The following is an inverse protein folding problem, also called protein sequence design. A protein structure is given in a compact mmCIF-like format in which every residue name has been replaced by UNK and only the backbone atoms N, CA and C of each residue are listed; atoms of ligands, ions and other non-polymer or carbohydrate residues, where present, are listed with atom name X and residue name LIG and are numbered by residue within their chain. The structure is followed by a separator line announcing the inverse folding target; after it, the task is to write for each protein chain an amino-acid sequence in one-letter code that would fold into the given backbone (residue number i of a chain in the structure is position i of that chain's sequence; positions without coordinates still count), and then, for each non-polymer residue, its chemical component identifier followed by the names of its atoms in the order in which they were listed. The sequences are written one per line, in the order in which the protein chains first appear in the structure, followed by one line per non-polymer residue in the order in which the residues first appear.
data_IF_181908336592
#
_entry.id   IF_181908336592
#
_cell.length_a   1.000
_cell.length_b   1.000
_cell.length_c   1.000
_cell.angle_alpha   90.00
_cell.angle_beta   90.00
_cell.angle_gamma   90.00
#
_symmetry.space_group_name_H-M   'P 1'
#
loop_
_entity.id
_entity.type
_entity.pdbx_description
1 polymer ?
#
# COMPACT_ATOMS: atom_id res chain seq x y z
N UNK A 1 -4.70 -34.03 -16.04
CA UNK A 1 -5.76 -33.06 -16.85
C UNK A 1 -4.46 -32.14 -16.16
N UNK A 2 -4.46 -30.70 -17.38
CA UNK A 2 -3.87 -29.52 -16.77
C UNK A 2 -5.23 -28.10 -17.54
N UNK A 3 -5.53 -27.67 -16.63
CA UNK A 3 -6.87 -26.91 -16.57
C UNK A 3 -6.10 -25.91 -17.17
N UNK A 4 -6.46 -24.57 -18.23
CA UNK A 4 -5.95 -23.05 -18.21
C UNK A 4 -6.21 -21.98 -18.19
N UNK A 5 -6.75 -21.08 -16.80
CA UNK A 5 -7.58 -20.75 -16.31
C UNK A 5 -7.47 -19.19 -17.93
N UNK A 6 -8.03 -19.32 -18.54
CA UNK A 6 -8.15 -17.86 -19.43
C UNK A 6 -8.78 -16.72 -18.34
N UNK A 7 -8.23 -15.89 -19.02
CA UNK A 7 -8.61 -14.13 -18.38
C UNK A 7 -8.26 -13.08 -18.78
N UNK A 8 -9.36 -12.60 -19.56
CA UNK A 8 -8.24 -11.53 -20.54
C UNK A 8 -8.99 -10.03 -20.77
N UNK A 9 -8.55 -9.19 -21.01
CA UNK A 9 -9.05 -7.40 -20.76
C UNK A 9 -8.51 -6.65 -22.10
N UNK A 10 -9.46 -6.58 -22.62
CA UNK A 10 -9.59 -5.96 -23.87
C UNK A 10 -9.81 -4.29 -23.44
N UNK A 11 -9.28 -3.36 -24.22
CA UNK A 11 -9.43 -2.12 -23.95
C UNK A 11 -10.17 -1.72 -25.31
N UNK A 12 -11.72 -1.25 -25.08
CA UNK A 12 -12.32 -0.88 -26.19
C UNK A 12 -12.93 0.66 -26.20
N UNK A 13 -13.25 1.70 -27.64
CA UNK A 13 -14.11 2.60 -27.55
C UNK A 13 -15.47 2.81 -27.34
N UNK A 14 -15.82 3.17 -26.71
CA UNK A 14 -17.67 3.04 -26.24
C UNK A 14 -18.47 3.29 -27.47
N UNK A 15 -17.88 3.92 -28.82
CA UNK A 15 -18.67 3.76 -29.73
C UNK A 15 -18.08 2.64 -30.96
N UNK A 16 -17.20 1.81 -30.52
CA UNK A 16 -16.55 0.68 -31.29
C UNK A 16 -17.80 -0.17 -31.66
N UNK A 17 -17.68 -1.07 -33.07
CA UNK A 17 -18.76 -1.79 -33.75
C UNK A 17 -18.66 -2.72 -32.38
N UNK A 18 -19.90 -3.47 -32.27
CA UNK A 18 -19.68 -5.22 -31.45
C UNK A 18 -18.74 -6.03 -31.94
N UNK A 19 -18.85 -6.03 -33.54
CA UNK A 19 -18.18 -7.12 -34.19
C UNK A 19 -16.55 -7.10 -33.91
N UNK A 20 -15.93 -5.58 -33.90
CA UNK A 20 -14.71 -4.94 -33.54
C UNK A 20 -14.06 -5.91 -32.56
N UNK A 21 -15.26 -5.71 -31.48
CA UNK A 21 -15.07 -5.32 -30.23
C UNK A 21 -14.91 -7.87 -29.87
N UNK A 22 -15.72 -8.55 -30.61
CA UNK A 22 -15.73 -10.04 -30.47
C UNK A 22 -14.69 -10.11 -31.21
N UNK A 23 -14.23 -9.95 -32.60
CA UNK A 23 -13.02 -10.00 -33.14
C UNK A 23 -11.18 -9.82 -32.00
N UNK A 24 -11.54 -8.68 -31.40
CA UNK A 24 -10.29 -7.83 -30.32
C UNK A 24 -10.16 -9.09 -29.22
N UNK A 25 -11.26 -9.77 -28.91
CA UNK A 25 -11.28 -10.31 -27.68
C UNK A 25 -11.10 -11.76 -27.97
N UNK A 26 -11.41 -12.32 -29.51
CA UNK A 26 -10.87 -13.85 -29.85
C UNK A 26 -9.59 -13.39 -29.99
N UNK A 27 -8.95 -12.29 -30.52
CA UNK A 27 -7.55 -12.19 -30.64
C UNK A 27 -6.93 -12.14 -29.11
N UNK A 28 -7.13 -11.95 -28.01
CA UNK A 28 -6.26 -11.60 -27.02
C UNK A 28 -7.09 -13.35 -26.76
N UNK A 29 -7.79 -13.90 -26.59
CA UNK A 29 -7.63 -15.26 -25.80
C UNK A 29 -6.49 -16.13 -26.54
N UNK A 30 -6.53 -15.69 -28.30
CA UNK A 30 -5.39 -16.72 -29.19
C UNK A 30 -4.31 -15.99 -28.40
N UNK A 31 -3.89 -15.09 -28.31
CA UNK A 31 -2.09 -14.01 -28.00
C UNK A 31 -2.37 -14.85 -26.64
N UNK A 32 -3.34 -15.23 -24.83
CA UNK A 32 -3.00 -15.38 -24.33
C UNK A 32 -3.09 -17.38 -23.93
N UNK A 33 -3.59 -17.41 -24.98
CA UNK A 33 -3.11 -19.51 -25.21
C UNK A 33 -1.67 -19.53 -25.80
N UNK A 34 -1.23 -18.35 -26.60
CA UNK A 34 -0.11 -18.59 -27.09
C UNK A 34 0.81 -18.35 -25.61
N UNK A 35 0.94 -17.39 -25.11
CA UNK A 35 1.49 -16.88 -23.59
C UNK A 35 1.70 -18.20 -22.76
N UNK A 36 0.43 -18.82 -22.64
CA UNK A 36 0.35 -19.82 -21.49
C UNK A 36 1.14 -20.95 -22.10
N UNK A 37 0.99 -21.26 -23.58
CA UNK A 37 2.27 -22.39 -24.23
C UNK A 37 3.13 -21.99 -23.47
N UNK A 38 3.87 -20.83 -24.29
CA UNK A 38 5.19 -20.29 -24.24
C UNK A 38 5.79 -20.97 -22.34
N UNK A 39 5.22 -20.18 -21.54
CA UNK A 39 4.97 -19.87 -20.42
C UNK A 39 5.45 -21.53 -19.52
N UNK A 40 4.17 -22.62 -20.01
CA UNK A 40 4.57 -23.93 -19.48
C UNK A 40 6.21 -24.71 -20.15
N UNK A 41 6.51 -24.17 -21.75
CA UNK A 41 7.46 -25.06 -22.11
C UNK A 41 8.44 -24.21 -21.27
N UNK A 42 8.64 -22.87 -21.15
CA UNK A 42 10.17 -22.65 -20.28
C UNK A 42 9.97 -22.85 -19.10
N UNK A 43 8.95 -23.22 -18.42
CA UNK A 43 9.10 -23.39 -16.73
C UNK A 43 8.70 -24.74 -16.58
N UNK A 44 8.08 -26.02 -17.29
CA UNK A 44 8.31 -27.32 -17.00
C UNK A 44 9.05 -27.97 -16.91
N UNK A 45 9.53 -29.05 -15.91
CA UNK A 45 10.91 -29.74 -15.84
C UNK A 45 10.33 -31.27 -15.48
N UNK A 46 10.97 -32.34 -15.63
CA UNK A 46 11.25 -33.45 -15.58
C UNK A 46 10.06 -33.95 -15.89
N UNK A 47 9.17 -34.08 -16.74
CA UNK A 47 7.79 -34.85 -16.97
C UNK A 47 6.49 -34.26 -15.86
N UNK A 48 7.25 -33.19 -15.26
CA UNK A 48 6.24 -32.38 -14.24
C UNK A 48 5.47 -30.94 -15.61
N UNK A 49 4.31 -30.92 -15.53
CA UNK A 49 3.86 -29.69 -16.46
C UNK A 49 3.78 -28.86 -15.12
N UNK A 50 3.90 -27.58 -15.65
CA UNK A 50 3.30 -26.40 -14.21
C UNK A 50 2.21 -25.77 -15.03
N UNK A 51 1.36 -25.33 -13.97
CA UNK A 51 0.33 -24.52 -14.35
C UNK A 51 0.63 -23.06 -15.10
N UNK A 52 0.10 -22.65 -15.65
CA UNK A 52 0.16 -21.52 -16.19
C UNK A 52 -1.01 -20.23 -15.90
N UNK A 53 -0.66 -18.92 -15.30
CA UNK A 53 -2.13 -18.15 -14.75
C UNK A 53 -1.80 -16.93 -15.08
N UNK A 54 -2.63 -16.28 -15.60
CA UNK A 54 -2.46 -14.59 -16.09
C UNK A 54 -2.37 -13.32 -15.42
N UNK A 55 -2.39 -12.54 -15.22
CA UNK A 55 -2.37 -11.33 -14.25
C UNK A 55 -2.29 -10.14 -15.39
N UNK A 56 -2.95 -9.43 -14.40
CA UNK A 56 -3.41 -7.96 -15.38
C UNK A 56 -2.67 -6.85 -14.95
N UNK A 57 -1.96 -5.79 -15.32
CA UNK A 57 -1.19 -5.04 -14.74
C UNK A 57 -1.62 -3.31 -15.47
N UNK A 58 -1.47 -2.44 -14.46
CA UNK A 58 -1.61 -0.88 -15.29
C UNK A 58 -0.56 -0.43 -15.20
N UNK A 59 0.32 -0.31 -15.20
CA UNK A 59 1.68 0.58 -14.90
C UNK A 59 1.31 1.84 -15.78
N UNK A 60 1.08 2.97 -14.85
CA UNK A 60 0.45 4.53 -15.18
C UNK A 60 1.71 5.10 -16.26
N UNK A 61 2.71 4.72 -16.25
CA UNK A 61 3.39 4.90 -17.26
C UNK A 61 3.34 4.41 -18.57
N UNK A 62 3.26 3.33 -18.65
CA UNK A 62 2.74 2.72 -20.23
C UNK A 62 1.34 3.12 -20.64
N UNK A 63 0.68 3.48 -19.55
CA UNK A 63 -1.06 4.15 -19.95
C UNK A 63 -2.20 3.11 -20.44
N UNK A 64 -1.53 1.92 -20.72
CA UNK A 64 -2.42 0.51 -21.02
C UNK A 64 -1.76 -0.72 -20.65
N UNK A 65 -2.74 -1.42 -20.51
CA UNK A 65 -3.29 -3.04 -19.85
C UNK A 65 -1.22 -3.50 -20.70
N UNK A 66 -1.13 -4.54 -19.39
CA UNK A 66 0.09 -5.52 -19.52
C UNK A 66 -0.20 -6.79 -18.94
N UNK A 67 -0.73 -7.96 -20.07
CA UNK A 67 -0.88 -9.48 -19.26
C UNK A 67 0.30 -10.10 -19.23
N UNK A 68 0.55 -10.22 -17.62
CA UNK A 68 1.98 -11.95 -17.75
C UNK A 68 1.23 -12.68 -17.79
N UNK A 69 1.94 -13.49 -18.20
CA UNK A 69 1.31 -15.28 -17.71
C UNK A 69 2.62 -15.35 -16.72
N UNK A 70 2.25 -16.08 -15.24
CA UNK A 70 2.88 -16.06 -14.31
C UNK A 70 3.17 -17.85 -14.25
N UNK A 71 4.01 -18.93 -13.94
CA UNK A 71 3.89 -20.30 -13.49
C UNK A 71 2.73 -20.25 -12.23
N UNK A 72 2.41 -21.05 -11.98
CA UNK A 72 1.89 -21.58 -10.76
C UNK A 72 2.84 -22.37 -10.08
N UNK A 73 3.17 -22.27 -8.55
CA UNK A 73 3.68 -22.89 -7.40
C UNK A 73 5.41 -22.58 -7.70
N UNK A 74 5.58 -21.83 -8.71
CA UNK A 74 6.96 -21.23 -9.15
C UNK A 74 7.62 -19.95 -7.34
N UNK A 75 8.22 -20.32 -6.70
CA UNK A 75 8.85 -18.87 -6.11
C UNK A 75 8.99 -17.87 -6.68
N UNK A 76 8.40 -16.42 -5.90
CA UNK A 76 8.51 -15.43 -6.70
C UNK A 76 9.94 -14.89 -7.42
N UNK A 77 10.80 -15.14 -6.47
CA UNK A 77 12.32 -14.90 -6.80
C UNK A 77 12.87 -15.58 -7.63
N UNK A 78 11.91 -16.76 -8.90
CA UNK A 78 12.60 -17.22 -9.60
C UNK A 78 12.28 -16.54 -10.45
N UNK A 79 11.88 -15.68 -10.73
CA UNK A 79 10.78 -14.72 -11.93
C UNK A 79 11.52 -13.04 -12.13
N UNK A 80 12.09 -13.26 -11.42
CA UNK A 80 12.78 -11.78 -11.38
C UNK A 80 13.81 -11.52 -12.96
N UNK A 81 14.34 -12.62 -13.19
CA UNK A 81 14.69 -12.30 -14.67
C UNK A 81 13.78 -12.41 -16.07
N UNK A 82 12.57 -12.60 -15.67
CA UNK A 82 11.50 -12.75 -16.52
C UNK A 82 10.91 -11.10 -16.20
N UNK A 83 11.10 -10.48 -14.61
CA UNK A 83 9.78 -9.21 -14.37
C UNK A 83 11.17 -7.96 -15.26
N UNK A 84 12.71 -8.36 -14.87
CA UNK A 84 13.90 -7.25 -15.49
C UNK A 84 13.83 -7.27 -16.76
N UNK A 85 13.39 -8.08 -17.49
CA UNK A 85 13.16 -8.52 -19.35
C UNK A 85 11.67 -7.41 -19.58
N UNK A 86 10.33 -7.55 -18.95
CA UNK A 86 9.46 -6.83 -18.93
C UNK A 86 9.53 -5.47 -18.91
N UNK A 87 10.17 -5.30 -17.63
CA UNK A 87 10.77 -3.62 -17.34
C UNK A 87 11.44 -2.92 -18.58
N UNK A 88 12.48 -3.48 -18.73
CA UNK A 88 13.62 -3.70 -20.52
C UNK A 88 12.30 -3.40 -21.75
N UNK A 89 11.99 -4.08 -21.64
CA UNK A 89 10.78 -3.98 -23.04
C UNK A 89 9.78 -3.01 -22.88
N UNK A 90 9.35 -2.59 -21.98
CA UNK A 90 8.40 -1.54 -21.53
C UNK A 90 8.52 -0.24 -21.10
N UNK A 91 10.42 -0.27 -20.52
CA UNK A 91 11.20 1.10 -20.67
C UNK A 91 10.68 1.96 -19.59
N UNK A 92 10.46 0.90 -18.43
CA UNK A 92 9.97 1.24 -16.90
C UNK A 92 11.42 1.00 -15.91
N UNK A 93 11.57 1.89 -15.12
CA UNK A 93 12.90 2.04 -14.07
C UNK A 93 12.92 0.46 -13.48
N UNK A 94 14.21 0.78 -13.26
CA UNK A 94 14.41 -0.97 -12.28
C UNK A 94 14.39 -0.89 -10.75
N UNK A 95 13.74 0.37 -10.25
CA UNK A 95 13.91 1.30 -9.14
C UNK A 95 12.65 0.91 -8.20
N UNK A 96 11.74 -0.08 -8.52
CA UNK A 96 11.09 -0.32 -8.12
C UNK A 96 9.92 -1.49 -8.78
N UNK A 97 9.02 -2.31 -8.04
CA UNK A 97 8.19 -3.60 -8.48
C UNK A 97 7.28 -3.27 -9.64
N UNK A 98 7.50 -3.53 -10.55
CA UNK A 98 5.67 -3.32 -11.30
C UNK A 98 4.72 -4.48 -11.46
N UNK A 99 5.50 -5.61 -11.51
CA UNK A 99 4.91 -6.97 -12.17
C UNK A 99 4.92 -8.41 -11.13
N UNK A 100 5.38 -7.92 -10.02
CA UNK A 100 5.17 -8.87 -8.71
C UNK A 100 3.63 -9.31 -9.35
N UNK A 101 3.56 -10.53 -8.63
CA UNK A 101 1.61 -10.96 -8.54
C UNK A 101 0.94 -10.34 -7.65
N UNK A 102 1.02 -9.37 -6.18
CA UNK A 102 0.28 -8.30 -5.83
C UNK A 102 0.04 -7.08 -6.30
N UNK A 103 1.10 -6.57 -7.54
CA UNK A 103 1.25 -5.53 -8.30
C UNK A 103 -0.02 -5.44 -8.96
N UNK A 104 -0.54 -7.11 -9.17
CA UNK A 104 -1.81 -7.36 -9.91
C UNK A 104 -2.97 -6.24 -9.85
N UNK A 105 -3.31 -5.74 -11.03
CA UNK A 105 -5.00 -4.94 -10.76
C UNK A 105 -5.89 -5.60 -10.01
N UNK A 106 -6.34 -4.89 -8.97
CA UNK A 106 -7.68 -5.28 -8.12
C UNK A 106 -8.82 -4.61 -9.25
N UNK A 107 -9.44 -5.34 -9.81
CA UNK A 107 -11.00 -4.65 -10.25
C UNK A 107 -12.56 -4.81 -9.56
N UNK A 108 -12.88 -3.95 -9.81
CA UNK A 108 -13.85 -3.56 -8.86
C UNK A 108 -14.72 -5.02 -8.29
N UNK A 109 -14.74 -6.01 -8.53
CA UNK A 109 -15.37 -6.97 -7.85
C UNK A 109 -14.29 -7.34 -6.47
N UNK A 110 -13.35 -7.49 -7.18
CA UNK A 110 -11.74 -8.29 -6.63
C UNK A 110 -11.60 -7.44 -5.20
N UNK A 111 -12.35 -5.84 -5.51
CA UNK A 111 -12.12 -4.58 -4.47
C UNK A 111 -13.38 -4.69 -3.35
N UNK A 112 -14.41 -4.99 -4.33
CA UNK A 112 -15.76 -5.17 -3.34
C UNK A 112 -15.73 -6.69 -2.33
N UNK A 113 -14.90 -7.40 -2.78
CA UNK A 113 -14.93 -8.77 -1.81
C UNK A 113 -13.98 -8.70 -0.71
N UNK A 114 -13.01 -7.68 -1.23
CA UNK A 114 -11.86 -7.48 0.45
C UNK A 114 -12.13 -6.92 1.60
N UNK A 115 -11.90 -7.42 3.07
CA UNK A 115 -12.39 -6.92 3.91
C UNK A 115 -11.75 -5.70 4.30
N UNK A 116 -11.32 -4.69 3.65
CA UNK A 116 -10.63 -3.77 4.33
C UNK A 116 -10.84 -2.60 2.91
N UNK A 117 -11.52 -1.64 3.25
CA UNK A 117 -11.06 -0.43 2.06
C UNK A 117 -9.73 0.02 1.46
N UNK A 118 -9.40 -0.20 0.45
CA UNK A 118 -8.45 0.87 -0.19
C UNK A 118 -7.98 2.42 -0.39
N UNK A 119 -7.61 2.71 -0.32
CA UNK A 119 -7.19 3.78 -1.17
C UNK A 119 -7.89 4.81 -0.63
N UNK A 120 -8.68 5.06 0.76
CA UNK A 120 -9.60 5.90 1.15
C UNK A 120 -9.78 7.22 1.26
N UNK A 121 -8.63 7.52 0.75
CA UNK A 121 -8.45 9.25 0.24
C UNK A 121 -8.52 9.17 -1.08
N UNK A 122 -9.14 8.89 -2.51
CA UNK A 122 -9.25 9.16 -3.60
C UNK A 122 -10.57 10.10 -3.53
N UNK A 123 -10.63 10.61 -4.28
CA UNK A 123 -11.88 11.34 -4.76
C UNK A 123 -12.03 12.95 -3.33
N UNK A 124 -11.08 12.79 -2.40
CA UNK A 124 -10.46 14.09 -1.72
C UNK A 124 -10.15 14.80 -2.15
N UNK A 125 -10.75 16.36 -2.29
CA UNK A 125 -10.10 17.55 -2.70
C UNK A 125 -8.72 18.33 -1.53
N UNK A 126 -7.64 18.50 -2.49
CA UNK A 126 -6.74 19.01 -1.40
C UNK A 126 -7.15 20.79 -1.43
N UNK A 127 -6.74 21.24 -0.26
CA UNK A 127 -6.45 23.05 -0.59
C UNK A 127 -5.91 22.95 -1.40
N UNK A 128 -6.84 24.22 -1.98
CA UNK A 128 -6.23 25.29 -3.70
C UNK A 128 -4.94 26.12 -2.99
N UNK A 129 -4.32 26.19 -3.89
CA UNK A 129 -3.18 26.71 -3.91
C UNK A 129 -1.77 26.65 -3.69
N UNK A 130 -2.26 24.88 -3.02
CA UNK A 130 -1.15 24.49 -2.24
C UNK A 130 -0.53 23.18 -3.52
N UNK A 131 1.42 23.27 -3.01
CA UNK A 131 1.65 22.60 -3.50
C UNK A 131 1.56 20.85 -2.57
N UNK A 132 0.98 19.78 -3.62
CA UNK A 132 0.13 18.53 -2.57
C UNK A 132 1.27 17.34 -3.00
N UNK A 133 1.77 16.57 -2.38
CA UNK A 133 2.26 15.25 -2.25
C UNK A 133 1.50 14.22 -1.68
N UNK A 134 1.34 13.31 -1.99
CA UNK A 134 0.50 12.28 -1.81
C UNK A 134 1.14 10.86 -1.94
N UNK A 135 0.76 9.93 -0.53
CA UNK A 135 0.97 8.52 -0.79
C UNK A 135 1.87 8.30 -2.33
N UNK A 136 2.18 7.12 -2.83
CA UNK A 136 2.38 6.82 -4.47
C UNK A 136 2.01 5.10 -3.98
N UNK A 137 1.02 4.74 -5.28
CA UNK A 137 0.23 3.18 -5.13
C UNK A 137 -0.55 2.97 -3.83
N UNK A 138 -0.91 2.07 -3.50
CA UNK A 138 -1.97 1.55 -2.92
C UNK A 138 -1.73 1.08 -1.31
N UNK A 139 -2.88 1.29 -0.36
CA UNK A 139 -2.84 0.75 0.87
C UNK A 139 -4.07 -0.01 1.32
N UNK A 140 -4.02 -0.42 2.36
CA UNK A 140 -5.69 -0.77 2.97
C UNK A 140 -5.59 0.08 4.27
N UNK A 141 -6.73 0.52 4.38
CA UNK A 141 -7.28 1.39 5.81
C UNK A 141 -7.58 0.43 7.18
N UNK A 142 -6.49 0.48 8.02
CA UNK A 142 -6.20 -0.29 9.16
C UNK A 142 -6.76 0.07 10.23
N UNK A 143 -8.05 0.36 10.83
CA UNK A 143 -8.78 0.89 11.71
C UNK A 143 -8.60 0.19 12.87
N UNK A 144 -9.65 0.80 14.12
CA UNK A 144 -10.17 -0.26 15.33
C UNK A 144 -11.10 -1.24 14.91
N UNK A 145 -11.19 -2.35 16.09
CA UNK A 145 -12.43 -3.19 15.97
C UNK A 145 -12.25 -3.59 14.61
N UNK A 146 -10.62 -4.05 14.00
CA UNK A 146 -10.58 -4.55 12.62
C UNK A 146 -10.48 -6.15 13.16
N UNK A 147 -10.24 -7.23 12.59
CA UNK A 147 -9.93 -8.66 12.88
C UNK A 147 -9.98 -9.00 13.97
N UNK A 148 -11.59 -8.71 14.70
CA UNK A 148 -11.92 -9.08 16.12
C UNK A 148 -11.19 -9.32 17.09
N UNK A 149 -10.52 -7.68 16.97
CA UNK A 149 -9.45 -7.15 18.10
C UNK A 149 -10.21 -6.06 18.71
N UNK A 150 -10.89 -5.70 20.06
CA UNK A 150 -10.92 -4.96 20.95
C UNK A 150 -10.02 -4.18 21.24
N UNK A 151 -8.99 -2.94 20.11
CA UNK A 151 -8.28 -2.29 20.36
C UNK A 151 -8.12 -0.67 20.95
N UNK A 152 -9.87 -0.51 21.02
CA UNK A 152 -10.12 1.12 21.05
C UNK A 152 -9.37 1.66 22.76
N UNK A 153 -8.59 2.08 22.22
CA UNK A 153 -8.05 3.29 23.20
C UNK A 153 -6.64 2.60 23.29
N UNK A 154 -6.14 1.78 22.52
CA UNK A 154 -4.66 1.47 22.43
C UNK A 154 -3.81 0.88 21.42
N UNK A 155 -4.75 0.96 20.62
CA UNK A 155 -4.27 0.32 19.11
C UNK A 155 -3.99 1.04 17.53
N UNK A 156 -3.78 2.88 18.30
CA UNK A 156 -3.48 3.37 17.27
C UNK A 156 -2.48 3.44 16.23
N UNK A 157 -0.86 3.20 16.79
CA UNK A 157 0.25 2.97 16.29
C UNK A 157 0.45 1.33 15.83
N UNK A 158 -0.46 -0.07 16.14
CA UNK A 158 -0.59 -0.36 15.41
C UNK A 158 -1.22 -0.91 14.61
N UNK A 159 -2.83 -0.41 14.05
CA UNK A 159 -2.88 -0.31 13.06
C UNK A 159 -2.41 0.81 12.30
N UNK A 160 -1.86 2.14 12.44
CA UNK A 160 -0.98 2.45 11.60
C UNK A 160 0.24 1.97 10.95
N UNK A 161 0.85 0.74 11.98
CA UNK A 161 1.62 0.18 11.44
C UNK A 161 1.48 -1.32 10.36
N UNK A 162 0.55 -1.85 10.50
CA UNK A 162 -0.65 -2.47 9.61
C UNK A 162 -1.04 -1.63 8.26
N UNK A 163 -1.24 -0.71 8.23
CA UNK A 163 -1.64 0.24 7.06
C UNK A 163 -0.05 0.57 6.42
N UNK A 164 0.84 0.64 7.02
CA UNK A 164 2.61 0.85 6.02
C UNK A 164 2.57 -0.57 5.73
N UNK A 165 2.41 -1.86 6.48
CA UNK A 165 2.79 -3.11 6.14
C UNK A 165 2.05 -3.49 4.96
N UNK A 166 0.62 -2.81 4.45
CA UNK A 166 -0.05 -3.25 3.43
C UNK A 166 0.13 -2.16 2.37
N UNK A 167 0.90 -1.04 2.40
CA UNK A 167 1.51 -0.68 1.35
C UNK A 167 2.44 -1.57 0.55
N UNK A 168 3.79 -1.87 1.63
CA UNK A 168 4.82 -2.68 1.22
C UNK A 168 4.29 -3.80 0.73
N UNK A 169 3.28 -4.42 0.77
CA UNK A 169 2.34 -5.36 0.30
C UNK A 169 2.28 -5.53 -0.90
N UNK A 170 1.39 -4.45 -1.35
CA UNK A 170 0.42 -4.09 -2.64
C UNK A 170 1.69 -3.42 -3.74
N UNK A 171 2.81 -2.75 -3.21
CA UNK A 171 3.57 -2.09 -3.89
C UNK A 171 4.83 -3.35 -4.07
N UNK A 172 4.76 -4.71 -3.90
CA UNK A 172 5.42 -5.96 -4.21
C UNK A 172 6.59 -5.98 -3.42
N UNK A 173 6.93 -4.90 -2.39
CA UNK A 173 7.86 -5.24 -1.70
C UNK A 173 8.05 -5.94 -0.74
N UNK A 174 7.13 -6.90 -0.62
CA UNK A 174 7.09 -8.08 0.60
C UNK A 174 5.49 -8.92 -0.18
N UNK A 175 5.52 -10.17 0.16
CA UNK A 175 4.69 -11.67 0.61
C UNK A 175 4.53 -11.76 1.83
N UNK A 176 4.98 -10.97 3.13
CA UNK A 176 4.99 -11.26 4.67
C UNK A 176 3.12 -10.88 4.49
N UNK A 177 2.53 -11.24 5.29
CA UNK A 177 1.09 -11.30 5.69
C UNK A 177 1.43 -9.95 6.47
N UNK A 178 0.42 -9.17 6.86
CA UNK A 178 -0.05 -8.07 7.60
C UNK A 178 0.33 -8.52 8.89
N UNK A 179 0.95 -8.22 10.46
CA UNK A 179 0.94 -8.83 11.68
C UNK A 179 -0.24 -8.31 12.24
N UNK A 180 -0.55 -9.30 12.82
CA UNK A 180 -1.45 -9.19 14.46
C UNK A 180 -0.60 -8.42 15.79
N UNK A 181 -1.97 -7.61 16.39
CA UNK A 181 -1.30 -7.40 17.11
C UNK A 181 0.05 -7.84 18.24
N UNK A 182 -0.38 -9.02 18.54
CA UNK A 182 -0.05 -9.88 19.17
C UNK A 182 2.05 -10.01 18.81
N UNK A 183 1.81 -10.62 17.38
CA UNK A 183 2.73 -10.95 16.65
C UNK A 183 3.76 -9.50 16.30
N UNK A 184 3.11 -7.79 16.89
CA UNK A 184 3.82 -7.10 16.81
C UNK A 184 4.66 -7.15 18.29
N UNK A 185 4.16 -7.09 19.14
CA UNK A 185 4.51 -7.36 20.62
C UNK A 185 5.37 -8.01 20.94
N UNK A 186 5.05 -9.45 19.81
CA UNK A 186 6.44 -10.52 20.11
C UNK A 186 7.72 -10.13 19.26
N UNK A 187 7.30 -9.59 18.23
CA UNK A 187 8.51 -8.89 17.23
C UNK A 187 9.73 -7.75 18.60
N UNK A 188 8.99 -6.87 19.25
CA UNK A 188 9.54 -5.81 20.01
C UNK A 188 10.05 -6.71 21.35
N UNK A 189 9.67 -8.15 21.89
CA UNK A 189 10.48 -8.40 22.56
C UNK A 189 11.58 -9.76 22.12
N UNK A 190 11.09 -9.97 20.67
CA UNK A 190 12.58 -10.53 20.47
C UNK A 190 13.70 -9.82 19.94
N UNK A 191 13.18 -8.63 19.96
CA UNK A 191 14.58 -7.59 19.54
C UNK A 191 14.89 -7.08 20.80
N UNK A 192 15.03 -7.67 21.87
CA UNK A 192 14.53 -7.00 23.23
C UNK A 192 14.55 -5.31 23.64
N UNK A 193 13.44 -4.87 22.85
CA UNK A 193 12.75 -3.66 23.25
C UNK A 193 11.74 -3.77 24.62
N UNK A 194 10.94 -4.87 24.40
CA UNK A 194 10.11 -4.71 25.68
C UNK A 194 10.25 -6.30 26.34
N UNK A 195 9.84 -6.37 27.73
CA UNK A 195 9.97 -7.33 28.33
C UNK A 195 8.95 -8.14 28.03
N UNK A 196 8.97 -9.54 27.82
CA UNK A 196 8.19 -10.61 27.86
C UNK A 196 6.48 -10.86 27.85
N UNK A 197 6.40 -10.00 29.46
CA UNK A 197 5.10 -9.59 29.52
C UNK A 197 4.44 -8.40 29.32
N UNK A 198 5.15 -8.13 28.14
CA UNK A 198 4.31 -6.90 26.87
C UNK A 198 3.67 -7.94 26.02
N UNK A 199 4.05 -9.26 25.75
CA UNK A 199 3.01 -9.63 24.64
C UNK A 199 1.85 -10.40 25.05
N UNK A 200 0.79 -10.06 24.61
CA UNK A 200 -0.81 -9.77 25.09
C UNK A 200 -1.48 -9.06 25.88
N UNK A 201 -0.32 -7.38 25.94
CA UNK A 201 -0.81 -6.51 26.79
C UNK A 201 -1.63 -5.87 25.86
N UNK A 202 -2.24 -4.92 26.55
CA UNK A 202 -3.04 -3.86 25.92
C UNK A 202 -2.37 -2.37 26.06
N UNK A 203 -0.78 -2.45 26.09
CA UNK A 203 0.01 -1.21 26.12
C UNK A 203 0.12 -0.55 24.87
N UNK A 204 0.03 0.58 24.56
CA UNK A 204 0.48 1.03 23.21
C UNK A 204 1.94 1.19 22.83
N UNK A 205 2.04 1.40 21.65
CA UNK A 205 3.63 1.42 21.23
C UNK A 205 3.88 2.81 20.32
N UNK A 206 5.39 3.64 20.37
CA UNK A 206 5.67 4.65 19.69
C UNK A 206 5.96 4.63 18.16
N UNK A 207 6.25 6.30 17.42
CA UNK A 207 6.76 6.05 16.36
C UNK A 207 8.05 4.96 15.88
N UNK A 208 8.90 4.99 17.26
CA UNK A 208 10.33 4.43 17.53
C UNK A 208 10.26 2.80 17.44
N UNK A 209 9.00 2.07 17.94
CA UNK A 209 8.66 0.94 17.84
C UNK A 209 8.14 0.31 16.81
N UNK A 210 7.48 1.54 16.43
CA UNK A 210 6.75 0.87 14.40
C UNK A 210 7.77 1.01 13.61
N UNK A 211 9.03 1.44 13.56
CA UNK A 211 10.25 1.18 12.68
C UNK A 211 11.06 0.22 13.28
N UNK A 212 10.96 0.04 14.37
CA UNK A 212 11.54 -1.61 14.77
C UNK A 212 11.09 -2.34 13.90
N UNK A 213 9.59 -2.62 14.40
CA UNK A 213 9.01 -3.11 13.67
C UNK A 213 8.57 -3.81 12.33
N UNK A 214 8.81 -2.32 11.51
CA UNK A 214 9.01 -2.52 10.07
C UNK A 214 10.77 -3.09 9.51
N UNK A 215 11.57 -2.94 10.54
CA UNK A 215 12.70 -3.11 10.25
C UNK A 215 12.92 -5.09 10.33
N UNK A 216 12.47 -5.12 11.57
CA UNK A 216 12.22 -6.63 12.33
C UNK A 216 11.81 -7.64 11.24
N UNK A 217 10.27 -7.18 10.42
CA UNK A 217 9.28 -7.67 9.75
C UNK A 217 9.75 -7.65 8.00
N UNK A 218 10.34 -6.77 7.87
CA UNK A 218 10.69 -6.29 6.43
C UNK A 218 12.26 -5.84 5.60
N UNK A 219 12.70 -5.65 6.51
CA UNK A 219 14.06 -5.27 6.84
C UNK A 219 14.13 -3.65 5.84
N UNK A 220 12.97 -2.97 6.62
CA UNK A 220 13.25 -1.57 6.09
C UNK A 220 13.72 -0.98 6.80
N UNK A 221 14.50 0.21 6.68
CA UNK A 221 15.04 1.54 7.29
C UNK A 221 13.98 2.71 7.25
N UNK A 222 13.64 2.81 8.61
CA UNK A 222 13.09 4.29 9.04
C UNK A 222 13.64 5.65 9.41
N UNK A 223 13.42 6.49 8.66
CA UNK A 223 13.80 7.77 8.68
C UNK A 223 13.27 8.09 10.01
N UNK A 224 13.48 8.58 11.51
CA UNK A 224 12.53 9.68 12.65
C UNK A 224 13.10 10.64 12.24
N UNK A 225 11.61 11.78 12.31
CA UNK A 225 11.34 12.73 12.20
C UNK A 225 11.19 13.23 13.89
N UNK A 226 11.58 14.01 14.38
CA UNK A 226 11.43 14.71 15.62
C UNK A 226 11.16 16.02 15.95
N UNK A 227 9.81 16.15 16.61
CA UNK A 227 9.24 17.80 16.31
C UNK A 227 8.94 18.06 17.89
N UNK A 228 9.63 19.12 18.54
CA UNK A 228 9.05 19.28 20.35
C UNK A 228 7.82 19.84 20.28
N UNK A 229 6.91 20.55 19.14
CA UNK A 229 5.58 21.04 19.09
C UNK A 229 5.05 20.50 18.38
N UNK A 230 3.83 20.39 18.49
CA UNK A 230 2.42 20.27 17.17
C UNK A 230 2.60 21.83 16.46
N UNK A 231 2.98 23.29 17.12
CA UNK A 231 2.93 23.76 16.69
C UNK A 231 4.25 24.21 15.49
N UNK A 232 5.31 23.67 15.47
CA UNK A 232 6.45 23.18 14.44
C UNK A 232 6.46 22.47 13.64
N UNK A 233 5.57 21.66 13.72
CA UNK A 233 5.12 20.87 12.57
C UNK A 233 5.50 21.60 11.00
N UNK A 234 4.66 21.95 11.12
CA UNK A 234 4.70 22.97 9.81
C UNK A 234 6.20 23.73 9.19
N UNK A 235 7.23 23.77 10.07
CA UNK A 235 8.32 23.97 9.94
C UNK A 235 9.30 22.35 8.77
N UNK A 236 8.27 21.25 8.97
CA UNK A 236 8.81 20.11 8.49
C UNK A 236 7.96 19.67 6.83
N UNK A 237 7.16 20.88 6.10
CA UNK A 237 6.37 20.25 5.46
C UNK A 237 7.37 20.27 4.45
N UNK A 238 7.73 20.85 4.09
CA UNK A 238 9.31 20.61 3.01
C UNK A 238 9.93 19.23 3.41
N UNK A 239 10.03 18.83 4.34
CA UNK A 239 10.92 17.95 4.76
C UNK A 239 9.67 16.54 3.65
N UNK A 240 8.54 16.63 4.57
CA UNK A 240 7.28 15.84 4.17
C UNK A 240 7.35 15.74 2.60
N UNK A 241 7.24 16.66 2.07
CA UNK A 241 7.45 16.67 0.35
C UNK A 241 8.29 16.02 -0.16
N UNK A 242 8.95 16.04 0.30
CA UNK A 242 10.49 15.17 -0.43
C UNK A 242 10.11 13.54 -0.19
N UNK A 243 9.73 13.23 0.95
CA UNK A 243 9.40 12.00 1.18
C UNK A 243 8.37 11.62 0.43
N UNK A 244 7.50 12.12 0.23
CA UNK A 244 6.37 11.63 -0.62
C UNK A 244 6.47 11.65 -2.24
N UNK A 245 7.65 12.88 -2.45
CA UNK A 245 8.21 12.27 -4.09
C UNK A 245 9.10 10.79 -4.42
N UNK A 246 9.73 10.95 -3.13
CA UNK A 246 11.12 10.16 -2.85
C UNK A 246 10.37 8.85 -3.09
N UNK A 247 9.62 8.57 -1.85
CA UNK A 247 9.38 7.42 -1.63
C UNK A 247 8.43 6.71 -1.25
N UNK A 248 7.11 7.76 -1.38
CA UNK A 248 5.32 8.04 -1.39
C UNK A 248 5.21 6.96 -0.59
N UNK A 249 5.86 6.63 1.00
CA UNK A 249 5.58 5.89 1.79
C UNK A 249 4.34 6.21 2.68
N UNK A 250 3.61 5.85 3.32
CA UNK A 250 2.63 6.12 4.70
C UNK A 250 3.73 6.53 5.79
N UNK A 251 3.51 7.63 6.07
CA UNK A 251 4.07 8.10 7.79
C UNK A 251 3.20 7.80 8.78
N UNK A 252 3.63 7.17 9.55
CA UNK A 252 2.90 6.91 11.14
C UNK A 252 3.68 8.08 11.97
N UNK A 253 2.65 9.01 12.28
CA UNK A 253 2.70 10.28 13.58
C UNK A 253 2.15 9.67 14.55
N UNK A 254 3.35 10.12 16.08
CA UNK A 254 2.50 10.12 17.23
C UNK A 254 3.38 11.24 18.25
N UNK A 255 2.07 11.52 18.70
CA UNK A 255 2.47 12.38 19.96
C UNK A 255 1.33 12.28 20.99
N UNK A 256 1.95 11.98 22.16
CA UNK A 256 0.91 11.70 23.65
C UNK A 256 0.56 10.29 23.06
N UNK A 257 -0.78 9.69 23.52
CA UNK A 257 -1.16 8.59 23.33
C UNK A 257 -1.77 8.26 22.22
N UNK A 258 -1.51 9.32 21.64
CA UNK A 258 -2.17 9.13 20.22
C UNK A 258 -1.05 8.79 18.83
N UNK A 259 -1.55 7.99 17.74
CA UNK A 259 -0.98 8.01 16.53
C UNK A 259 -2.04 8.32 15.45
N UNK A 260 -1.80 8.91 14.56
CA UNK A 260 -2.01 8.56 13.31
C UNK A 260 -1.63 8.32 11.79
N UNK A 261 -1.97 8.13 10.49
CA UNK A 261 -1.32 8.48 9.68
C UNK A 261 -1.08 9.20 8.90
N UNK A 262 -0.43 9.96 8.12
CA UNK A 262 -0.28 10.80 7.15
C UNK A 262 0.09 10.05 6.06
N UNK A 263 -0.90 10.47 4.88
CA UNK A 263 -0.47 9.55 3.26
C UNK A 263 -0.54 11.04 2.85
N UNK A 264 -0.38 11.97 2.92
CA UNK A 264 -0.30 13.15 1.71
C UNK A 264 0.05 14.54 3.00
N UNK A 265 0.92 15.63 2.04
CA UNK A 265 0.95 16.86 2.19
C UNK A 265 0.35 18.07 0.99
N UNK A 266 -0.10 19.04 1.60
CA UNK A 266 0.09 20.29 1.04
C UNK A 266 0.13 20.98 1.79
N UNK A 267 1.03 22.25 1.33
CA UNK A 267 1.74 23.13 1.12
C UNK A 267 2.00 24.58 0.02
N UNK A 268 1.13 25.40 0.80
CA UNK A 268 1.45 26.86 0.37
C UNK A 268 2.57 27.24 0.38
N UNK A 269 3.16 27.65 -0.72
CA UNK A 269 5.05 28.08 -0.40
C UNK A 269 4.79 29.34 -0.19
N UNK A 270 4.00 30.18 -0.78
CA UNK A 270 3.46 31.71 -0.28
C UNK A 270 3.19 32.11 0.95
N UNK A 271 2.16 31.57 1.62
CA UNK A 271 2.20 31.82 2.96
C UNK A 271 2.73 31.25 4.40
N UNK A 272 3.19 29.41 3.79
CA UNK A 272 3.45 28.71 4.36
C UNK A 272 2.51 28.31 5.41
N UNK A 273 1.24 28.06 4.95
CA UNK A 273 0.56 27.19 5.54
C UNK A 273 0.51 25.79 5.03
N UNK A 274 0.20 24.89 6.18
CA UNK A 274 0.22 23.21 5.67
C UNK A 274 -1.00 22.31 5.95
N UNK A 275 -1.29 21.97 5.47
CA UNK A 275 -2.28 20.89 5.65
C UNK A 275 -1.53 19.55 5.34
N UNK A 276 -2.02 18.52 6.47
CA UNK A 276 -1.99 17.22 6.10
C UNK A 276 -3.34 16.51 5.56
N UNK A 277 -2.93 15.59 4.80
CA UNK A 277 -3.83 14.27 4.92
C UNK A 277 -4.03 13.14 5.99
N UNK A 278 -4.96 13.38 6.53
CA UNK A 278 -4.84 12.24 7.78
C UNK A 278 -5.83 11.22 7.30
N UNK A 279 -5.08 10.02 7.70
CA UNK A 279 -6.24 8.57 8.07
C UNK A 279 -5.48 8.12 9.26
N UNK A 280 -6.84 8.38 9.83
CA UNK A 280 -7.01 8.18 11.51
C UNK A 280 -7.67 6.46 11.91
N UNK A 281 -6.63 5.74 12.41
CA UNK A 281 -6.83 4.32 13.16
C UNK A 281 -7.53 4.07 13.91
N UNK A 282 -8.10 5.48 14.80
CA UNK A 282 -9.34 5.77 15.56
C UNK A 282 -11.15 5.22 15.39
N UNK A 283 -11.02 5.03 13.60
CA UNK A 283 -12.69 4.84 13.58
C UNK A 283 -13.06 3.28 14.19
N UNK A 284 -13.84 3.08 14.44
CA UNK A 284 -14.37 2.10 14.91
C UNK A 284 -16.26 1.56 14.15
N UNK A 285 -16.30 1.90 13.19
CA UNK A 285 -17.32 1.68 12.06
C UNK A 285 -16.76 0.45 11.21
N UNK A 286 -17.85 0.53 10.45
CA UNK A 286 -18.22 -0.55 9.33
C UNK A 286 -17.07 -0.03 8.28
N UNK A 287 -16.80 -0.76 7.06
CA UNK A 287 -16.20 -0.62 6.06
C UNK A 287 -17.06 0.05 4.96
N UNK A 288 -17.10 1.47 5.49
CA UNK A 288 -18.37 2.48 4.68
C UNK A 288 -17.39 3.77 4.66
N UNK A 289 -17.11 3.82 2.90
CA UNK A 289 -16.29 5.03 2.18
C UNK A 289 -16.96 6.16 2.83
N UNK A 290 -18.07 6.51 2.67
CA UNK A 290 -19.13 7.84 2.77
C UNK A 290 -18.42 8.37 4.28
N UNK A 291 -18.88 7.28 4.98
CA UNK A 291 -18.42 7.87 6.46
C UNK A 291 -17.31 7.96 6.67
N UNK A 292 -16.27 7.44 5.99
CA UNK A 292 -14.78 7.61 6.29
C UNK A 292 -14.33 9.28 5.47
N UNK A 293 -15.28 9.36 4.91
CA UNK A 293 -14.33 10.60 4.12
C UNK A 293 -15.04 11.61 4.94
N UNK A 294 -17.05 11.83 4.82
CA UNK A 294 -17.52 12.69 5.48
C UNK A 294 -17.50 13.09 6.77
N UNK A 295 -17.04 12.02 7.46
CA UNK A 295 -17.00 12.71 9.14
C UNK A 295 -15.44 12.82 9.38
N UNK A 296 -14.87 12.49 8.48
CA UNK A 296 -13.29 13.22 8.34
C UNK A 296 -12.34 12.23 8.96
N UNK A 297 -12.42 11.06 9.06
CA UNK A 297 -11.49 9.63 9.27
C UNK A 297 -10.13 9.71 8.81
N UNK A 298 -10.67 9.71 7.35
CA UNK A 298 -9.59 10.33 6.48
C UNK A 298 -9.67 11.81 5.36
N UNK A 299 -9.30 12.84 5.81
CA UNK A 299 -9.15 14.07 5.38
C UNK A 299 -8.16 14.77 5.29
N UNK A 300 -8.16 16.09 5.03
CA UNK A 300 -7.39 16.85 5.08
C UNK A 300 -7.65 17.80 6.09
N UNK A 301 -5.96 18.12 6.92
CA UNK A 301 -6.26 18.58 8.77
C UNK A 301 -5.55 19.65 8.57
N UNK A 302 -5.51 21.03 8.90
CA UNK A 302 -4.88 22.24 8.76
C UNK A 302 -3.89 21.49 10.38
N UNK A 303 -2.69 22.60 10.42
CA UNK A 303 -1.98 22.84 11.52
C UNK A 303 -2.49 22.62 12.65
N UNK A 304 -3.57 23.40 13.03
CA UNK A 304 -4.13 23.26 14.63
C UNK A 304 -4.94 21.78 15.07
N UNK A 305 -4.94 20.76 13.96
CA UNK A 305 -5.63 19.58 14.27
C UNK A 305 -4.19 18.81 14.92
N UNK A 306 -2.95 19.26 15.28
CA UNK A 306 -1.81 18.84 16.29
C UNK A 306 -2.53 19.52 17.60
N UNK A 307 -1.84 19.03 18.68
CA UNK A 307 -1.64 19.67 20.17
C UNK A 307 -0.57 20.74 20.02
N UNK A 308 -0.35 21.87 19.90
CA UNK A 308 0.88 22.68 19.58
C UNK A 308 1.37 23.01 20.92
N UNK A 309 0.93 22.16 21.74
CA UNK A 309 1.90 21.61 23.24
C UNK A 309 2.74 20.44 23.66
N UNK A 310 2.45 19.38 22.58
CA UNK A 310 2.92 18.03 22.80
C UNK A 310 3.99 17.86 21.38
N UNK A 311 4.58 17.22 22.18
CA UNK A 311 5.96 17.06 21.03
C UNK A 311 5.61 15.36 20.24
N UNK A 312 6.41 15.28 18.65
CA UNK A 312 5.52 14.81 18.10
C UNK A 312 6.69 13.70 17.44
N UNK A 313 6.60 12.58 17.09
CA UNK A 313 7.79 11.81 16.26
C UNK A 313 6.82 11.11 15.18
N UNK A 314 7.61 10.97 14.02
CA UNK A 314 7.25 10.63 12.42
C UNK A 314 8.21 10.01 12.25
N UNK A 315 7.83 8.57 11.90
CA UNK A 315 8.42 7.46 11.46
C UNK A 315 7.83 7.44 9.50
N UNK A 316 9.34 7.48 9.03
CA UNK A 316 9.07 7.43 8.01
C UNK A 316 9.94 6.48 7.15
N UNK A 317 9.02 5.22 6.47
CA UNK A 317 9.70 4.18 5.89
C UNK A 317 10.08 4.67 4.15
N UNK A 318 11.39 3.67 4.46
CA UNK A 318 12.08 4.87 3.15
C UNK A 318 12.30 3.31 2.35
#
# INVERSE_FOLDING_TARGET
HTVLPLDVVATVGVDDPVPDVIDLLAQELSNQVDQMVCCIARFSKGGSVCSAEPFHFWPAECGHWITVVYPSGIPQDNLISCRRELHRLLLLPDDRPYFRKSNAYAFPDDLASEPYLRNVHVGLRPPSGCEVRLVSGQYKYRHYQQDRMDDNGWGCAYRSLQTIVTWFQLQGYTDCATPSHREIQQMLVDIGDKPSSFVGSRQWIGSQEVGYCLNKLLNVECRTMFVSSGADLPSKSRELLAHFEKHGSPVMIGGGMLAHTIIGIAFDTKTGDTHYLVLDPHYTGAEDLATVQNKGWCGWKGANFWDQNSFYNLCLPQ
#
